data_IF_937052034653
#
_entry.id   IF_937052034653
#
_cell.length_a   1.000
_cell.length_b   1.000
_cell.length_c   1.000
_cell.angle_alpha   90.00
_cell.angle_beta   90.00
_cell.angle_gamma   90.00
#
_symmetry.space_group_name_H-M   'P 1'
#
loop_
_entity.id
_entity.type
_entity.pdbx_description
1 polymer ?
#
# COMPACT_ATOMS: atom_id res chain seq x y z
N UNK A 1 2.00 25.03 11.75
CA UNK A 1 1.55 24.99 12.32
C UNK A 1 1.52 23.75 13.23
N UNK A 2 1.87 22.76 12.22
CA UNK A 2 2.33 21.75 12.77
C UNK A 2 3.54 20.98 12.80
N UNK A 3 4.77 21.53 12.29
CA UNK A 3 6.14 21.37 12.87
C UNK A 3 6.57 21.35 13.79
N UNK A 4 6.04 22.43 14.74
CA UNK A 4 5.82 23.14 16.09
C UNK A 4 5.84 22.19 16.94
N UNK A 5 4.22 21.22 16.20
CA UNK A 5 3.97 20.42 18.01
C UNK A 5 4.63 19.31 17.93
N UNK A 6 5.31 18.79 16.14
CA UNK A 6 5.79 17.28 16.62
C UNK A 6 7.47 17.37 16.91
N UNK A 7 8.11 18.82 16.92
CA UNK A 7 9.39 18.46 17.35
C UNK A 7 9.37 19.20 18.84
N UNK A 8 7.98 19.71 19.56
CA UNK A 8 8.20 20.14 20.67
C UNK A 8 7.57 18.64 22.00
N UNK A 9 6.67 17.81 21.15
CA UNK A 9 6.04 16.65 21.30
C UNK A 9 7.80 15.78 21.45
N UNK A 10 8.35 15.98 20.66
CA UNK A 10 9.77 15.54 20.62
C UNK A 10 10.67 15.62 22.06
N UNK A 11 10.44 17.03 22.22
CA UNK A 11 11.41 17.43 23.03
C UNK A 11 11.23 17.47 24.82
N UNK A 12 10.07 16.39 24.76
CA UNK A 12 9.41 16.50 26.36
C UNK A 12 9.00 14.35 26.18
N UNK A 13 9.65 14.35 25.03
CA UNK A 13 9.64 12.67 25.21
C UNK A 13 11.33 12.37 25.77
N UNK A 14 11.28 11.00 26.60
CA UNK A 14 13.30 10.48 26.44
C UNK A 14 13.01 9.37 25.83
N UNK A 15 14.16 8.81 25.06
CA UNK A 15 14.44 7.65 24.68
C UNK A 15 14.90 6.80 25.81
N UNK A 16 13.89 5.56 25.71
CA UNK A 16 13.26 4.46 26.51
C UNK A 16 13.91 3.25 26.31
N UNK A 17 14.00 2.59 25.00
CA UNK A 17 14.78 1.89 24.14
C UNK A 17 15.20 1.94 22.80
N UNK A 18 16.06 1.21 21.99
CA UNK A 18 16.04 1.06 20.66
C UNK A 18 15.87 -0.22 20.31
N UNK A 19 15.25 -0.99 19.33
CA UNK A 19 15.59 -2.13 18.57
C UNK A 19 15.44 -2.04 16.76
N UNK A 20 15.93 -2.89 16.04
CA UNK A 20 16.17 -3.43 14.78
C UNK A 20 14.93 -3.57 14.20
N UNK A 21 13.84 -4.17 14.98
CA UNK A 21 12.41 -4.50 14.63
C UNK A 21 11.36 -3.57 14.88
N UNK A 22 10.08 -3.47 14.26
CA UNK A 22 8.57 -3.17 14.56
C UNK A 22 8.77 -3.80 15.70
N UNK A 23 8.21 -5.63 15.66
CA UNK A 23 7.61 -6.43 16.65
C UNK A 23 8.46 -6.13 18.05
N UNK A 24 9.56 -5.95 17.99
CA UNK A 24 10.76 -6.00 19.33
C UNK A 24 10.18 -4.73 20.33
N UNK A 25 9.98 -3.47 19.45
CA UNK A 25 9.67 -2.13 19.96
C UNK A 25 8.23 -2.42 20.47
N UNK A 26 7.19 -3.27 19.66
CA UNK A 26 6.15 -3.30 20.28
C UNK A 26 5.49 -4.58 21.13
N UNK A 27 6.36 -5.16 21.27
CA UNK A 27 6.61 -5.97 22.30
C UNK A 27 6.99 -5.46 23.77
N UNK A 28 7.86 -4.38 23.23
CA UNK A 28 8.04 -3.54 25.08
C UNK A 28 6.74 -3.17 25.34
N UNK A 29 5.90 -2.34 24.54
CA UNK A 29 5.14 -1.82 24.74
C UNK A 29 3.62 -2.55 25.19
N UNK A 30 3.95 -3.60 24.73
CA UNK A 30 2.72 -5.23 25.04
C UNK A 30 2.63 -5.38 26.10
N UNK A 31 4.67 -5.74 27.14
CA UNK A 31 4.75 -5.64 28.34
C UNK A 31 4.32 -4.46 29.23
N UNK A 32 4.93 -3.31 29.07
CA UNK A 32 4.03 -1.63 29.30
C UNK A 32 2.69 -2.24 29.86
N UNK A 33 1.68 -2.03 28.90
CA UNK A 33 0.18 -2.34 28.72
C UNK A 33 0.04 -3.40 29.84
N UNK A 34 0.49 -4.49 29.94
CA UNK A 34 -0.08 -5.89 30.50
C UNK A 34 0.25 -5.63 32.27
N UNK A 35 1.17 -4.48 32.54
CA UNK A 35 1.35 -4.47 33.74
C UNK A 35 1.06 -3.10 34.20
N UNK A 36 -0.20 -2.38 33.37
CA UNK A 36 -1.03 -1.39 33.82
C UNK A 36 -0.17 -0.18 33.81
N UNK A 37 1.04 0.01 32.87
CA UNK A 37 1.46 1.23 32.68
C UNK A 37 0.88 1.96 31.36
N UNK A 38 0.43 3.20 31.27
CA UNK A 38 -0.21 4.18 30.76
C UNK A 38 0.28 4.30 29.06
N UNK A 39 -0.01 3.49 28.60
CA UNK A 39 0.43 2.89 27.18
C UNK A 39 0.29 4.48 26.24
N UNK A 40 -0.81 5.02 26.35
CA UNK A 40 -0.45 6.74 25.71
C UNK A 40 0.55 8.15 25.92
N UNK A 41 0.98 7.13 26.76
CA UNK A 41 2.69 8.02 26.64
C UNK A 41 3.82 7.34 26.02
N UNK A 42 3.57 6.60 25.54
CA UNK A 42 4.37 5.92 24.81
C UNK A 42 4.24 6.24 22.97
N UNK A 43 5.70 6.29 22.85
CA UNK A 43 5.51 6.38 20.94
C UNK A 43 6.61 5.91 20.56
N UNK A 44 6.16 5.03 19.88
CA UNK A 44 7.21 4.25 18.89
C UNK A 44 7.85 4.95 17.37
N UNK A 45 9.11 5.53 17.23
CA UNK A 45 9.52 6.72 16.30
C UNK A 45 10.63 5.84 15.42
N UNK A 46 10.23 5.30 14.21
CA UNK A 46 10.84 4.81 13.16
C UNK A 46 12.06 5.52 12.81
N UNK A 47 13.29 5.48 12.84
CA UNK A 47 14.19 6.40 12.92
C UNK A 47 15.22 6.01 11.57
N UNK A 48 15.93 6.81 10.93
CA UNK A 48 16.56 6.81 9.72
C UNK A 48 15.73 6.16 8.49
N UNK A 49 14.40 6.67 8.23
CA UNK A 49 13.72 6.21 7.11
C UNK A 49 14.21 6.15 5.95
N UNK A 50 14.50 5.27 5.01
CA UNK A 50 15.00 5.11 3.73
C UNK A 50 13.90 4.67 2.91
N UNK A 51 13.49 5.29 1.86
CA UNK A 51 12.70 4.95 0.63
C UNK A 51 13.37 4.16 -0.07
N UNK A 52 13.12 2.73 -0.54
CA UNK A 52 13.61 2.02 -0.92
C UNK A 52 12.78 1.74 -2.64
N UNK A 53 13.05 1.75 -3.32
CA UNK A 53 12.48 1.63 -4.75
C UNK A 53 12.44 0.05 -5.36
N UNK A 54 11.94 -0.90 -5.36
CA UNK A 54 12.39 -2.24 -5.64
C UNK A 54 11.55 -1.82 -7.16
N UNK A 55 13.28 -2.60 -8.09
CA UNK A 55 12.20 -2.94 -9.78
C UNK A 55 11.60 -3.70 -9.90
N UNK A 56 10.76 -3.81 -10.14
CA UNK A 56 9.86 -4.85 -10.20
C UNK A 56 9.91 -5.77 -11.35
N UNK A 57 10.52 -5.25 -12.71
CA UNK A 57 10.72 -4.73 -14.09
C UNK A 57 10.15 -4.07 -15.33
N UNK A 58 10.18 -4.48 -16.16
CA UNK A 58 9.81 -3.09 -17.65
C UNK A 58 8.16 -3.06 -17.54
N UNK A 59 7.32 -2.68 -17.11
CA UNK A 59 6.41 -2.64 -17.91
C UNK A 59 6.38 -2.27 -19.53
N UNK A 60 6.05 -2.94 -20.48
CA UNK A 60 6.17 -2.47 -21.79
C UNK A 60 4.77 -2.43 -22.05
N UNK A 61 4.68 -1.38 -23.52
CA UNK A 61 3.64 -1.25 -24.02
C UNK A 61 2.06 -2.59 -24.34
N UNK A 62 2.99 -3.69 -24.73
CA UNK A 62 2.49 -4.79 -24.59
C UNK A 62 1.50 -5.25 -23.38
N UNK A 63 2.41 -5.15 -22.34
CA UNK A 63 1.90 -5.69 -21.07
C UNK A 63 0.79 -4.66 -20.44
N UNK A 64 0.72 -3.41 -20.72
CA UNK A 64 -0.55 -2.47 -20.65
C UNK A 64 -1.83 -2.59 -21.42
N UNK A 65 -1.25 -3.12 -22.96
CA UNK A 65 -2.59 -3.75 -23.44
C UNK A 65 -3.26 -5.13 -23.39
N UNK A 66 -2.00 -5.97 -22.82
CA UNK A 66 -2.68 -7.21 -22.21
C UNK A 66 -3.60 -6.60 -20.95
N UNK A 67 -2.73 -6.36 -20.27
CA UNK A 67 -3.63 -5.78 -18.88
C UNK A 67 -4.86 -5.09 -19.24
N UNK A 68 -5.00 -4.29 -20.11
CA UNK A 68 -6.73 -3.47 -20.65
C UNK A 68 -7.42 -4.25 -21.30
N UNK A 69 -6.86 -5.56 -22.11
CA UNK A 69 -8.03 -6.41 -23.03
C UNK A 69 -8.21 -7.29 -22.00
N UNK A 70 -7.83 -7.70 -20.82
CA UNK A 70 -8.35 -8.80 -19.95
C UNK A 70 -9.47 -7.82 -19.20
N UNK A 71 -9.34 -6.78 -18.73
CA UNK A 71 -10.42 -6.10 -18.04
C UNK A 71 -11.75 -5.76 -19.54
N UNK A 72 -11.14 -5.39 -20.53
CA UNK A 72 -12.15 -5.15 -21.67
C UNK A 72 -12.88 -6.20 -22.02
N UNK A 73 -12.57 -7.60 -21.45
CA UNK A 73 -12.66 -8.96 -22.07
C UNK A 73 -13.99 -9.35 -21.13
N UNK A 74 -13.66 -8.69 -20.03
CA UNK A 74 -14.68 -9.40 -18.80
C UNK A 74 -15.68 -8.39 -18.78
N UNK A 75 -15.53 -6.86 -19.20
CA UNK A 75 -16.55 -6.29 -19.37
C UNK A 75 -17.47 -6.39 -20.56
N UNK A 76 -17.12 -6.62 -22.07
CA UNK A 76 -17.68 -7.57 -23.17
C UNK A 76 -18.00 -8.50 -22.39
N UNK A 77 -17.81 -9.39 -21.68
CA UNK A 77 -18.52 -10.71 -21.15
C UNK A 77 -20.03 -10.11 -20.09
N UNK A 78 -19.26 -9.44 -19.80
CA UNK A 78 -20.25 -8.65 -18.51
C UNK A 78 -21.98 -8.01 -19.99
N UNK A 79 -21.60 -7.47 -20.69
CA UNK A 79 -22.30 -6.38 -21.44
C UNK A 79 -23.46 -7.44 -22.22
N UNK A 80 -22.39 -8.86 -23.07
CA UNK A 80 -22.72 -9.69 -24.07
C UNK A 80 -24.03 -10.60 -23.42
N UNK A 81 -23.93 -10.84 -21.62
CA UNK A 81 -24.69 -11.48 -20.96
C UNK A 81 -25.87 -11.16 -20.58
N UNK A 82 -25.86 -9.68 -20.42
CA UNK A 82 -26.90 -8.64 -20.14
C UNK A 82 -27.83 -8.87 -21.47
N UNK A 83 -27.43 -8.69 -22.82
CA UNK A 83 -27.94 -8.53 -23.92
C UNK A 83 -28.65 -9.90 -24.33
N UNK A 84 -27.67 -11.10 -23.85
CA UNK A 84 -28.01 -12.37 -24.48
C UNK A 84 -28.94 -12.82 -23.19
N UNK A 85 -29.40 -12.32 -22.08
CA UNK A 85 -30.71 -11.96 -21.38
C UNK A 85 -31.82 -12.43 -22.04
N UNK A 86 -31.85 -11.32 -23.09
CA UNK A 86 -33.24 -10.61 -23.93
C UNK A 86 -32.92 -11.33 -25.05
N UNK A 87 -32.20 -12.73 -25.40
CA UNK A 87 -32.16 -12.90 -26.69
C UNK A 87 -32.54 -14.43 -26.70
N UNK A 88 -33.53 -14.87 -27.75
CA UNK A 88 -34.21 -15.87 -27.94
C UNK A 88 -32.99 -17.05 -29.01
N UNK A 89 -33.17 -18.17 -28.26
CA UNK A 89 -32.53 -19.42 -28.82
C UNK A 89 -30.96 -19.78 -28.97
N UNK A 90 -29.76 -19.62 -29.80
CA UNK A 90 -28.62 -19.92 -29.87
C UNK A 90 -28.34 -18.85 -29.97
N UNK A 91 -28.88 -18.01 -30.28
CA UNK A 91 -28.22 -16.39 -30.97
C UNK A 91 -27.36 -15.59 -29.80
N UNK A 92 -27.13 -15.71 -28.32
CA UNK A 92 -27.08 -15.31 -27.50
C UNK A 92 -25.32 -15.40 -27.41
N UNK A 93 -25.01 -17.10 -27.35
CA UNK A 93 -23.46 -17.41 -27.55
C UNK A 93 -22.99 -16.42 -28.66
N UNK A 94 -23.86 -16.48 -29.80
CA UNK A 94 -22.89 -15.45 -30.94
C UNK A 94 -22.71 -13.74 -29.91
N UNK A 95 -23.59 -13.30 -29.52
CA UNK A 95 -23.58 -12.12 -28.61
C UNK A 95 -22.70 -11.86 -28.02
N UNK A 96 -22.17 -12.65 -27.15
CA UNK A 96 -21.29 -13.31 -26.42
C UNK A 96 -19.86 -13.64 -26.18
N UNK A 97 -20.21 -14.08 -27.49
CA UNK A 97 -18.37 -13.81 -28.42
C UNK A 97 -18.07 -12.46 -29.12
N UNK A 98 -19.21 -12.18 -29.49
CA UNK A 98 -18.48 -10.37 -30.55
C UNK A 98 -18.31 -9.71 -29.71
N UNK A 99 -19.27 -9.43 -28.49
CA UNK A 99 -19.07 -8.73 -26.95
C UNK A 99 -17.48 -9.13 -26.44
N UNK A 100 -17.55 -10.33 -26.27
CA UNK A 100 -15.79 -10.34 -25.74
C UNK A 100 -14.85 -9.89 -27.04
N UNK A 101 -14.79 -10.17 -27.80
CA UNK A 101 -14.06 -9.84 -28.24
C UNK A 101 -13.89 -8.45 -29.03
N UNK A 102 -14.87 -7.63 -29.24
CA UNK A 102 -15.45 -6.31 -29.23
C UNK A 102 -14.91 -5.51 -27.69
N UNK A 103 -15.22 -6.03 -26.93
CA UNK A 103 -14.37 -5.73 -25.12
C UNK A 103 -12.84 -5.97 -25.02
N UNK A 104 -12.57 -6.80 -25.12
CA UNK A 104 -11.15 -7.15 -25.52
C UNK A 104 -10.13 -6.09 -26.14
N UNK A 105 -10.72 -5.98 -27.42
CA UNK A 105 -10.28 -4.96 -28.61
C UNK A 105 -10.09 -3.59 -27.89
N UNK A 106 -11.37 -3.06 -27.32
CA UNK A 106 -11.20 -1.55 -26.75
C UNK A 106 -10.46 -1.42 -25.55
N UNK A 107 -10.64 -2.55 -24.91
CA UNK A 107 -9.93 -2.77 -23.62
C UNK A 107 -8.73 -2.78 -23.73
N UNK A 108 -7.95 -3.70 -24.84
CA UNK A 108 -6.84 -3.16 -25.20
C UNK A 108 -6.02 -1.89 -25.90
N UNK A 109 -6.59 -1.29 -26.56
CA UNK A 109 -6.84 0.01 -27.17
C UNK A 109 -6.58 0.94 -26.09
N UNK A 110 -7.59 1.24 -25.18
CA UNK A 110 -8.10 2.27 -23.78
C UNK A 110 -6.42 1.60 -22.68
N UNK A 111 -6.05 0.58 -22.21
CA UNK A 111 -4.76 -0.39 -21.83
C UNK A 111 -3.53 0.68 -22.46
N UNK A 112 -3.24 0.54 -23.67
CA UNK A 112 -2.33 0.89 -24.14
C UNK A 112 -2.73 2.18 -24.50
N UNK A 113 -3.25 3.52 -24.42
CA UNK A 113 -3.76 4.60 -24.44
C UNK A 113 -3.64 4.98 -22.89
N UNK A 114 -3.94 4.46 -21.69
CA UNK A 114 -3.89 5.01 -20.45
C UNK A 114 -2.22 5.27 -20.34
N UNK A 115 -1.51 3.66 -20.40
CA UNK A 115 0.03 3.90 -20.24
C UNK A 115 0.28 5.32 -21.51
N UNK A 116 0.15 5.18 -22.33
CA UNK A 116 0.70 6.22 -22.95
C UNK A 116 0.48 7.58 -22.71
N UNK A 117 -0.68 7.91 -22.23
CA UNK A 117 -1.23 9.65 -21.64
C UNK A 117 -0.31 9.54 -20.02
N UNK A 118 -0.37 8.92 -19.17
CA UNK A 118 0.49 8.36 -17.99
C UNK A 118 1.76 9.01 -18.24
N UNK A 119 2.42 9.22 -19.46
CA UNK A 119 3.97 9.41 -19.99
C UNK A 119 5.18 8.32 -19.44
N UNK A 120 5.40 7.23 -20.42
CA UNK A 120 6.42 6.64 -20.42
C UNK A 120 7.93 7.16 -19.92
N UNK A 121 7.58 8.06 -18.36
CA UNK A 121 8.83 8.40 -18.08
C UNK A 121 9.69 7.71 -17.35
N UNK A 122 9.07 7.10 -16.54
CA UNK A 122 10.39 5.86 -16.00
C UNK A 122 10.12 3.93 -16.05
N UNK A 123 10.64 3.72 -17.31
CA UNK A 123 10.81 2.11 -17.45
C UNK A 123 10.50 0.93 -16.22
N UNK A 124 9.84 1.60 -15.20
CA UNK A 124 9.81 0.37 -13.98
C UNK A 124 8.35 0.78 -13.22
N UNK A 125 8.31 -0.62 -12.70
CA UNK A 125 6.73 -1.04 -12.05
C UNK A 125 7.58 -0.71 -10.44
N UNK A 126 7.68 0.64 -9.89
CA UNK A 126 8.12 0.73 -8.53
C UNK A 126 7.06 0.11 -7.55
N UNK A 127 7.71 -0.35 -6.38
CA UNK A 127 6.69 -0.22 -5.29
C UNK A 127 7.50 0.78 -4.09
N UNK A 128 7.10 1.54 -3.71
CA UNK A 128 7.36 2.04 -3.01
C UNK A 128 7.37 2.23 -1.51
N UNK A 129 8.53 1.53 -0.88
CA UNK A 129 8.43 1.08 1.04
C UNK A 129 8.96 1.58 1.65
N UNK A 130 8.58 2.42 3.00
CA UNK A 130 9.23 3.01 3.35
C UNK A 130 9.53 1.99 4.78
N UNK A 131 11.43 2.04 4.60
CA UNK A 131 12.27 1.47 5.54
C UNK A 131 12.34 2.38 6.81
N UNK A 132 12.16 1.74 8.25
CA UNK A 132 13.09 2.48 9.03
C UNK A 132 14.19 1.49 9.07
N UNK A 133 15.34 2.37 9.57
CA UNK A 133 16.51 1.32 9.70
C UNK A 133 16.64 0.92 11.58
N UNK A 134 16.29 1.75 12.29
CA UNK A 134 16.09 1.46 14.08
C UNK A 134 14.38 1.94 14.21
N UNK A 135 13.98 1.49 15.21
CA UNK A 135 12.64 1.63 16.00
C UNK A 135 12.96 2.17 17.30
N UNK A 136 12.97 2.94 17.84
CA UNK A 136 13.00 3.55 19.02
C UNK A 136 11.34 3.77 19.58
N UNK A 137 11.57 3.38 21.05
CA UNK A 137 10.54 3.51 21.71
C UNK A 137 10.77 4.64 22.98
N UNK A 138 9.90 5.81 23.15
CA UNK A 138 9.98 7.03 23.73
C UNK A 138 8.70 7.09 24.70
N UNK A 139 9.26 7.89 25.86
CA UNK A 139 8.17 8.66 26.83
C UNK A 139 7.65 9.37 27.32
N UNK A 140 7.30 10.16 27.34
CA UNK A 140 6.63 11.35 27.72
C UNK A 140 7.72 11.57 28.84
N UNK A 141 8.58 12.77 29.14
CA UNK A 141 9.72 12.65 30.31
C UNK A 141 8.71 12.48 31.65
N UNK A 142 7.88 13.16 32.11
CA UNK A 142 7.02 12.59 33.30
C UNK A 142 7.08 11.74 33.93
N UNK A 143 6.91 10.27 32.87
CA UNK A 143 6.58 8.97 33.10
C UNK A 143 7.80 8.20 32.90
N UNK A 144 9.52 8.74 32.68
CA UNK A 144 10.70 8.03 31.68
C UNK A 144 11.13 7.25 32.78
N UNK A 145 11.12 7.65 34.95
CA UNK A 145 11.50 7.00 35.72
C UNK A 145 11.27 5.76 35.74
N UNK A 146 9.62 5.69 35.63
CA UNK A 146 8.93 4.50 36.07
C UNK A 146 9.13 3.26 34.56
N UNK A 147 9.23 4.08 33.82
CA UNK A 147 9.54 3.51 32.46
C UNK A 147 10.54 2.77 32.10
N UNK A 148 11.89 3.26 32.98
CA UNK A 148 12.83 2.16 32.80
C UNK A 148 13.33 1.35 33.81
N UNK A 149 12.14 0.63 33.93
CA UNK A 149 11.88 -0.57 34.79
C UNK A 149 11.52 -1.80 33.44
N UNK A 150 10.85 -1.46 32.62
CA UNK A 150 10.89 -2.33 31.72
C UNK A 150 11.89 -3.12 30.25
N UNK A 151 12.98 -1.96 30.88
CA UNK A 151 13.93 -2.07 29.87
C UNK A 151 14.99 -2.76 30.58
N UNK A 152 15.36 -3.03 31.37
CA UNK A 152 16.41 -3.53 32.22
C UNK A 152 15.64 -5.06 32.64
#
# INVERSE_FOLDING_TARGET
MEQNVTEQNLTESSLLATFTGYPEAQRLVDRMSDDGFPVESVRIVGEGVRTVEQVTGRMTRGRAALAGAVSGAWFGVLIGLLFGLFTAGAAWIWLLLISLFIGAFWGAVFGFVAHWSTRGQRDFSSVMTLQAQRYEVHVDKARAAEAARYVL
#
